data_IF_424829780191
#
_entry.id   IF_424829780191
#
_cell.length_a   1.000
_cell.length_b   1.000
_cell.length_c   1.000
_cell.angle_alpha   90.00
_cell.angle_beta   90.00
_cell.angle_gamma   90.00
#
_symmetry.space_group_name_H-M   'P 1'
#
loop_
_entity.id
_entity.type
_entity.pdbx_description
1 polymer ?
#
# COMPACT_ATOMS: atom_id res chain seq x y z
N UNK A 1 8.07 1.77 18.36
CA UNK A 1 9.48 0.69 18.69
C UNK A 1 9.06 -0.39 17.91
N UNK A 2 10.45 -0.40 17.50
CA UNK A 2 10.37 -1.37 16.71
C UNK A 2 11.27 -2.84 17.04
N UNK A 3 10.98 -3.84 16.98
CA UNK A 3 12.18 -5.42 17.34
C UNK A 3 12.38 -6.26 15.79
N UNK A 4 13.43 -6.62 15.57
CA UNK A 4 13.80 -7.09 14.39
C UNK A 4 14.93 -7.66 14.71
N UNK A 5 14.55 -9.50 13.99
CA UNK A 5 16.15 -10.24 14.06
C UNK A 5 16.11 -11.63 13.79
N UNK A 6 17.03 -12.24 13.74
CA UNK A 6 17.64 -13.45 12.83
C UNK A 6 17.53 -14.71 14.78
N UNK A 7 16.59 -15.55 14.41
CA UNK A 7 16.57 -16.88 15.22
C UNK A 7 17.62 -17.69 15.18
N UNK A 8 17.79 -17.85 13.35
CA UNK A 8 18.75 -18.81 13.01
C UNK A 8 18.59 -18.03 11.42
N UNK A 9 19.36 -18.74 10.91
CA UNK A 9 19.81 -18.23 9.06
C UNK A 9 18.33 -17.92 8.64
N UNK A 10 17.22 -19.19 8.52
CA UNK A 10 16.34 -19.32 7.91
C UNK A 10 15.02 -19.04 8.28
N UNK A 11 15.19 -18.25 9.94
CA UNK A 11 14.04 -17.75 10.59
C UNK A 11 14.73 -16.61 10.92
N UNK A 12 13.13 -15.84 10.69
CA UNK A 12 13.86 -14.38 11.63
C UNK A 12 12.32 -13.89 12.42
N UNK A 13 12.30 -12.80 13.01
CA UNK A 13 10.97 -11.79 13.53
C UNK A 13 11.06 -10.96 13.25
N UNK A 14 9.94 -10.24 13.30
CA UNK A 14 9.79 -8.53 13.26
C UNK A 14 8.12 -8.04 13.66
N UNK A 15 8.75 -7.29 15.15
CA UNK A 15 7.14 -6.77 15.70
C UNK A 15 7.44 -5.20 15.39
N UNK A 16 6.50 -4.65 15.22
CA UNK A 16 6.51 -2.98 15.13
C UNK A 16 5.50 -2.17 15.93
N UNK A 17 5.23 -1.49 16.61
CA UNK A 17 4.28 -1.41 17.28
C UNK A 17 4.37 0.54 17.45
N UNK A 18 3.14 1.45 17.19
CA UNK A 18 3.17 2.64 17.34
C UNK A 18 2.68 2.98 18.98
N UNK A 19 3.31 3.87 19.83
CA UNK A 19 3.11 4.27 21.01
C UNK A 19 2.08 5.29 21.19
N UNK A 20 2.16 5.86 19.97
CA UNK A 20 0.50 7.46 19.93
C UNK A 20 -0.44 6.54 19.19
N UNK A 21 -0.87 5.26 19.44
CA UNK A 21 -1.95 4.39 19.00
C UNK A 21 -2.81 3.78 20.27
N UNK A 22 -3.92 3.88 20.58
CA UNK A 22 -4.55 2.93 21.87
C UNK A 22 -4.13 1.85 21.78
N UNK A 23 -3.96 0.81 22.79
CA UNK A 23 -3.38 -0.41 22.79
C UNK A 23 -5.21 -1.26 23.01
N UNK A 24 -6.15 -0.94 23.00
CA UNK A 24 -7.24 -1.34 23.19
C UNK A 24 -7.38 -2.56 22.13
N UNK A 25 -7.91 -4.08 21.98
CA UNK A 25 -8.27 -4.98 21.35
C UNK A 25 -9.41 -3.61 20.05
N UNK A 26 -8.74 -4.42 18.85
CA UNK A 26 -9.80 -3.81 17.64
C UNK A 26 -11.10 -4.62 17.28
N UNK A 27 -11.11 -5.66 17.65
CA UNK A 27 -12.19 -6.33 16.82
C UNK A 27 -12.05 -7.05 15.42
N UNK A 28 -10.63 -6.95 15.13
CA UNK A 28 -9.52 -7.78 14.03
C UNK A 28 -9.90 -9.07 14.28
N UNK A 29 -9.33 -9.95 13.31
CA UNK A 29 -9.33 -11.47 12.94
C UNK A 29 -8.29 -11.87 13.90
N UNK A 30 -7.19 -11.07 13.85
CA UNK A 30 -5.94 -11.37 14.57
C UNK A 30 -5.86 -10.84 16.14
N UNK A 31 -6.79 -10.36 16.61
CA UNK A 31 -7.24 -9.94 18.05
C UNK A 31 -6.10 -9.11 18.47
N UNK A 32 -5.18 -8.30 17.36
CA UNK A 32 -4.32 -7.42 17.78
C UNK A 32 -4.74 -6.41 17.88
N UNK A 33 -4.22 -5.22 18.77
CA UNK A 33 -4.17 -4.30 18.98
C UNK A 33 -3.76 -3.45 17.70
N UNK A 34 -4.86 -2.01 17.14
CA UNK A 34 -4.26 -0.99 16.23
C UNK A 34 -3.12 -0.48 16.57
N UNK A 35 -2.26 -0.67 17.53
CA UNK A 35 -1.23 0.33 17.72
C UNK A 35 0.01 -1.00 17.12
N UNK A 36 -0.35 -2.05 16.55
CA UNK A 36 0.99 -2.91 16.12
C UNK A 36 0.57 -3.05 14.69
N UNK A 37 1.95 -2.34 14.09
CA UNK A 37 1.47 -2.44 12.11
C UNK A 37 2.17 -3.49 12.05
N UNK A 38 3.16 -4.42 12.87
CA UNK A 38 3.82 -5.57 11.87
C UNK A 38 3.87 -6.56 13.28
N UNK A 39 3.59 -7.42 13.60
CA UNK A 39 3.60 -9.46 14.29
C UNK A 39 3.99 -10.27 13.24
N UNK A 40 4.92 -11.08 13.08
CA UNK A 40 4.97 -11.74 12.37
C UNK A 40 6.48 -12.53 12.74
N UNK A 41 6.61 -13.95 11.68
CA UNK A 41 7.90 -14.35 11.67
C UNK A 41 8.03 -14.76 9.86
N UNK A 42 9.21 -14.43 9.70
CA UNK A 42 10.12 -14.57 8.41
C UNK A 42 10.70 -16.05 8.37
N UNK A 43 10.50 -16.74 7.34
CA UNK A 43 11.09 -18.12 6.95
C UNK A 43 11.75 -18.42 5.33
N UNK A 44 12.82 -18.13 5.42
CA UNK A 44 13.71 -18.32 4.40
C UNK A 44 14.40 -19.78 3.85
N UNK A 45 13.28 -20.86 3.45
CA UNK A 45 13.79 -21.72 3.16
C UNK A 45 15.13 -22.23 1.68
N UNK A 46 15.20 -21.21 1.16
CA UNK A 46 16.44 -21.17 0.05
C UNK A 46 16.69 -19.64 0.29
N UNK A 47 17.84 -19.53 -1.02
CA UNK A 47 18.34 -17.97 -1.26
C UNK A 47 17.26 -17.21 -1.98
N UNK A 48 16.61 -17.55 -3.13
CA UNK A 48 15.31 -17.03 -3.91
C UNK A 48 14.21 -17.22 -3.27
N UNK A 49 13.77 -18.13 -1.91
CA UNK A 49 12.27 -18.32 -1.61
C UNK A 49 12.26 -17.74 -0.07
N UNK A 50 11.29 -16.59 -0.06
CA UNK A 50 11.03 -16.12 1.67
C UNK A 50 9.76 -16.12 1.64
N UNK A 51 8.92 -16.16 2.84
CA UNK A 51 7.85 -16.31 3.21
C UNK A 51 7.64 -15.18 4.26
N UNK A 52 6.85 -14.16 4.53
CA UNK A 52 6.64 -13.61 5.65
C UNK A 52 4.91 -14.34 6.08
N UNK A 53 5.24 -14.54 7.65
CA UNK A 53 3.74 -15.33 8.11
C UNK A 53 3.38 -14.12 9.53
N UNK A 54 2.01 -13.89 9.15
CA UNK A 54 1.46 -12.57 10.36
C UNK A 54 0.81 -11.41 9.98
N UNK A 55 1.01 -10.47 10.54
CA UNK A 55 0.35 -8.92 10.65
C UNK A 55 2.21 -8.66 10.14
N UNK A 56 1.36 -7.65 9.07
CA UNK A 56 2.54 -7.18 7.53
C UNK A 56 1.57 -5.95 6.92
N UNK A 57 2.92 -5.23 6.49
CA UNK A 57 2.57 -4.16 5.51
C UNK A 57 2.01 -4.89 4.47
N UNK A 58 0.77 -4.42 3.45
CA UNK A 58 0.12 -4.66 2.55
C UNK A 58 0.96 -4.99 1.10
N UNK A 59 1.73 -5.35 -0.09
CA UNK A 59 2.32 -5.54 -1.14
C UNK A 59 1.11 -4.65 -1.95
N UNK A 60 0.21 -3.51 -1.70
CA UNK A 60 0.01 -2.94 -2.61
C UNK A 60 0.79 -2.40 -4.21
N UNK A 61 2.10 -2.14 -3.83
CA UNK A 61 3.25 -1.25 -4.79
C UNK A 61 2.76 0.15 -4.83
N UNK A 62 3.59 0.78 -5.54
CA UNK A 62 4.25 2.20 -5.56
C UNK A 62 5.23 2.36 -4.75
N UNK A 63 5.97 3.15 -5.11
CA UNK A 63 6.89 3.67 -4.47
C UNK A 63 7.06 4.21 -3.24
N UNK A 64 5.79 4.96 -3.64
CA UNK A 64 5.35 6.11 -2.22
C UNK A 64 5.18 5.31 -1.17
N UNK A 65 5.04 4.08 -1.36
CA UNK A 65 3.97 3.00 -0.19
C UNK A 65 4.93 2.59 0.78
N UNK A 66 6.42 2.89 0.02
CA UNK A 66 7.29 1.84 0.62
C UNK A 66 8.62 2.81 1.28
N UNK A 67 8.66 4.18 1.08
CA UNK A 67 9.36 4.97 2.03
C UNK A 67 8.84 5.40 3.14
N UNK A 68 10.05 5.52 3.54
CA UNK A 68 9.69 6.03 5.56
C UNK A 68 8.72 7.41 5.54
N UNK A 69 7.76 6.93 6.40
CA UNK A 69 6.96 8.47 6.55
C UNK A 69 7.61 9.48 6.70
N UNK A 70 8.90 9.61 7.32
CA UNK A 70 9.81 10.75 7.54
C UNK A 70 9.39 11.34 6.06
N UNK A 71 10.09 11.02 4.88
CA UNK A 71 10.15 11.47 3.42
C UNK A 71 9.20 11.45 2.78
N UNK A 72 7.98 11.44 2.96
CA UNK A 72 6.64 11.28 2.43
C UNK A 72 6.47 12.74 2.74
N UNK A 73 6.16 13.75 3.84
CA UNK A 73 5.57 14.58 4.33
C UNK A 73 3.92 14.93 4.39
N UNK A 74 3.39 14.33 3.01
CA UNK A 74 2.12 14.00 2.84
C UNK A 74 1.97 13.42 2.23
N UNK A 75 0.96 11.75 2.41
CA UNK A 75 0.41 10.77 1.46
C UNK A 75 -0.65 11.46 0.77
N UNK A 76 -0.19 10.71 -0.60
CA UNK A 76 -1.50 11.03 -1.39
C UNK A 76 -2.49 9.95 -0.81
N UNK A 77 -4.25 10.59 -1.20
CA UNK A 77 -5.62 9.72 -1.18
C UNK A 77 -5.28 8.03 -0.79
N UNK A 78 -4.80 7.72 -2.22
CA UNK A 78 -4.73 6.38 -1.93
C UNK A 78 -3.85 5.64 -0.98
N UNK A 79 -3.10 5.75 -0.38
CA UNK A 79 -1.99 5.61 0.59
C UNK A 79 -2.19 5.71 1.96
N UNK A 80 -3.41 7.10 2.09
CA UNK A 80 -3.84 7.50 3.10
C UNK A 80 -4.95 6.46 3.94
N UNK A 81 -6.18 6.19 2.80
CA UNK A 81 -6.95 5.59 3.23
C UNK A 81 -6.97 4.35 2.92
N UNK A 82 -5.94 3.71 2.95
CA UNK A 82 -5.96 2.15 2.10
C UNK A 82 -5.58 1.30 3.64
N UNK A 83 -5.94 0.52 4.24
CA UNK A 83 -5.78 -0.31 5.17
C UNK A 83 -4.39 -1.70 4.92
N UNK A 84 -3.65 -0.58 5.48
CA UNK A 84 -1.88 -0.69 4.69
C UNK A 84 -1.29 -2.10 6.12
N UNK A 85 -1.97 -2.51 7.07
CA UNK A 85 -1.50 -3.72 8.17
C UNK A 85 -2.68 -4.59 8.30
N UNK A 86 -2.25 -5.52 7.90
CA UNK A 86 -3.86 -6.66 7.48
C UNK A 86 -2.24 -7.84 7.58
N UNK A 87 -2.87 -8.97 8.23
CA UNK A 87 -2.93 -10.34 8.86
C UNK A 87 -2.63 -11.43 7.62
N UNK A 88 -1.94 -11.99 7.54
CA UNK A 88 -1.48 -13.27 6.22
C UNK A 88 -0.81 -13.53 6.30
N UNK A 89 -0.40 -14.21 5.02
CA UNK A 89 0.88 -14.85 4.26
C UNK A 89 1.41 -14.23 2.91
N UNK A 90 2.51 -13.32 2.48
CA UNK A 90 3.47 -13.44 1.80
C UNK A 90 4.50 -14.07 1.64
N UNK A 91 4.30 -14.65 0.10
CA UNK A 91 5.46 -15.37 -0.60
C UNK A 91 6.33 -14.80 -1.62
N UNK A 92 7.62 -14.75 -1.42
CA UNK A 92 8.44 -13.22 -2.07
C UNK A 92 9.39 -14.70 -2.98
N UNK A 93 9.43 -14.30 -4.56
CA UNK A 93 10.67 -15.39 -5.02
C UNK A 93 11.94 -14.59 -5.87
N UNK A 94 12.52 -14.26 -5.40
CA UNK A 94 13.89 -13.76 -6.56
C UNK A 94 13.99 -14.68 -7.77
N UNK A 95 13.94 -14.06 -8.76
CA UNK A 95 14.45 -15.37 -10.07
C UNK A 95 15.73 -14.59 -10.67
N UNK A 96 16.03 -13.30 -10.05
CA UNK A 96 17.14 -12.94 -10.86
C UNK A 96 17.25 -11.98 -9.99
N UNK A 97 18.86 -11.15 -9.54
CA UNK A 97 19.16 -10.39 -9.14
C UNK A 97 18.55 -8.69 -9.62
N UNK A 98 17.85 -8.61 -8.91
CA UNK A 98 17.10 -7.44 -9.15
C UNK A 98 15.34 -7.16 -9.52
N UNK A 99 15.06 -8.95 -9.13
CA UNK A 99 13.80 -9.27 -10.07
C UNK A 99 12.85 -10.23 -8.89
N UNK A 100 12.30 -9.69 -8.38
CA UNK A 100 11.54 -10.15 -7.27
C UNK A 100 9.84 -10.40 -7.97
N UNK A 101 9.25 -11.77 -7.81
CA UNK A 101 7.68 -11.80 -7.27
C UNK A 101 7.26 -11.78 -6.18
N UNK A 102 6.22 -11.59 -5.68
CA UNK A 102 5.34 -11.22 -4.52
C UNK A 102 4.18 -11.94 -4.94
N UNK A 103 3.62 -12.67 -4.25
CA UNK A 103 2.62 -13.25 -3.55
C UNK A 103 2.04 -12.97 -2.33
N UNK A 104 1.17 -12.67 -2.18
CA UNK A 104 0.28 -12.14 -0.67
C UNK A 104 -1.11 -12.80 -0.39
N UNK A 105 -1.46 -12.87 0.34
CA UNK A 105 -2.92 -13.38 0.56
C UNK A 105 -2.44 -12.71 1.95
N UNK A 106 -4.04 -11.62 2.62
CA UNK A 106 -4.04 -11.25 3.65
C UNK A 106 -5.50 -11.20 3.89
N UNK A 107 -5.88 -10.92 5.01
CA UNK A 107 -7.30 -10.66 5.65
C UNK A 107 -7.85 -9.23 5.13
N UNK A 108 -8.83 -8.96 4.46
CA UNK A 108 -9.29 -7.63 3.96
C UNK A 108 -9.72 -6.63 4.75
N UNK A 109 -10.21 -7.13 6.23
CA UNK A 109 -10.47 -6.29 7.11
C UNK A 109 -9.78 -6.20 8.31
N UNK A 110 -9.33 -4.64 8.76
CA UNK A 110 -9.09 -4.25 9.95
C UNK A 110 -10.19 -4.29 11.00
N UNK A 111 -11.54 -4.09 11.01
CA UNK A 111 -12.36 -4.38 12.02
C UNK A 111 -13.52 -5.05 11.86
N UNK A 112 -14.72 -4.72 12.42
CA UNK A 112 -15.93 -5.30 12.25
C UNK A 112 -16.54 -5.01 10.47
N UNK A 113 -17.44 -5.35 9.95
CA UNK A 113 -17.66 -5.50 8.80
C UNK A 113 -18.37 -4.27 8.97
N UNK A 114 -19.06 -3.81 9.59
CA UNK A 114 -19.90 -2.41 10.28
C UNK A 114 -18.97 -1.62 10.41
N UNK A 115 -18.08 -1.59 10.95
CA UNK A 115 -16.92 -0.31 10.63
C UNK A 115 -16.01 0.01 9.35
N UNK A 116 -16.20 -1.44 8.73
CA UNK A 116 -15.02 -1.28 7.55
C UNK A 116 -16.31 -0.56 6.56
N UNK A 117 -17.73 -0.58 6.31
CA UNK A 117 -18.10 -0.40 5.54
C UNK A 117 -19.62 0.48 6.00
N UNK A 118 -19.35 1.61 6.53
CA UNK A 118 -20.40 2.44 7.08
C UNK A 118 -21.32 2.93 6.24
N UNK A 119 -23.01 2.24 6.45
CA UNK A 119 -24.01 2.33 6.16
C UNK A 119 -24.38 1.71 5.17
N UNK A 120 -23.29 0.61 4.96
CA UNK A 120 -23.83 -0.34 3.69
C UNK A 120 -24.05 -2.15 4.28
N UNK A 121 -23.24 -2.23 5.21
CA UNK A 121 -23.56 -2.96 6.08
C UNK A 121 -25.13 -4.01 6.42
N UNK A 122 -26.04 -3.38 6.50
CA UNK A 122 -27.07 -3.96 6.60
C UNK A 122 -28.16 -4.21 5.20
N UNK A 123 -26.57 -3.39 3.89
CA UNK A 123 -27.74 -3.70 2.77
C UNK A 123 -27.01 -4.45 1.81
N UNK A 124 -25.58 -5.20 2.51
CA UNK A 124 -25.47 -6.07 1.84
C UNK A 124 -24.86 -7.69 2.72
N UNK A 125 -24.57 -8.86 2.05
CA UNK A 125 -24.45 -9.91 2.86
C UNK A 125 -23.11 -9.95 2.62
N UNK A 126 -22.27 -10.12 4.09
CA UNK A 126 -20.99 -9.97 4.16
C UNK A 126 -20.27 -11.93 3.36
N UNK A 127 -19.32 -11.29 2.41
CA UNK A 127 -18.12 -12.41 2.47
C UNK A 127 -17.92 -13.29 3.77
N UNK A 128 -17.95 -14.98 3.58
CA UNK A 128 -17.20 -15.58 4.35
C UNK A 128 -16.08 -15.78 4.47
N UNK A 129 -15.34 -15.02 3.52
CA UNK A 129 -13.80 -15.19 2.84
C UNK A 129 -12.90 -13.56 2.70
N UNK A 130 -13.44 -12.79 2.88
CA UNK A 130 -12.84 -11.29 3.27
C UNK A 130 -11.23 -11.60 3.21
N UNK A 131 -10.47 -11.92 1.89
CA UNK A 131 -9.06 -11.92 1.88
C UNK A 131 -9.21 -10.90 0.53
N UNK A 132 -7.50 -10.30 0.85
CA UNK A 132 -7.00 -9.96 -0.51
C UNK A 132 -5.86 -10.61 -0.97
N UNK A 133 -6.14 -10.50 -1.78
CA UNK A 133 -4.42 -11.18 -3.23
C UNK A 133 -4.23 -10.29 -4.17
N UNK A 134 -2.47 -10.21 -3.55
CA UNK A 134 -2.14 -9.35 -4.44
C UNK A 134 -0.70 -10.08 -5.02
N UNK A 135 -0.81 -9.55 -6.30
CA UNK A 135 0.44 -10.55 -6.94
C UNK A 135 1.25 -8.66 -7.35
N UNK A 136 2.56 -8.78 -7.05
CA UNK A 136 3.96 -7.44 -6.72
C UNK A 136 4.96 -7.51 -7.42
N UNK A 137 5.23 -7.23 -8.19
CA UNK A 137 6.40 -7.25 -8.76
C UNK A 137 7.86 -5.90 -9.07
N UNK A 138 8.59 -6.32 -7.52
CA UNK A 138 9.81 -5.42 -7.44
C UNK A 138 10.93 -5.93 -8.60
N UNK A 139 11.22 -5.19 -9.69
CA UNK A 139 11.85 -5.14 -10.91
C UNK A 139 12.69 -3.63 -10.82
N UNK A 140 13.92 -4.03 -11.67
CA UNK A 140 15.07 -4.05 -12.34
C UNK A 140 14.67 -3.43 -13.86
N UNK A 141 14.34 -2.25 -14.37
CA UNK A 141 14.59 -2.32 -15.33
C UNK A 141 15.69 -2.01 -16.51
N UNK A 142 16.27 -0.84 -15.81
CA UNK A 142 17.87 -0.44 -16.29
C UNK A 142 18.56 -0.04 -14.98
N UNK A 143 19.50 -1.10 -14.87
CA UNK A 143 20.37 -1.13 -13.18
C UNK A 143 21.02 0.54 -13.53
N UNK A 144 21.06 0.90 -12.34
CA UNK A 144 21.34 2.41 -11.65
C UNK A 144 20.36 3.42 -12.17
N UNK A 145 19.10 2.76 -13.02
CA UNK A 145 18.53 3.84 -13.39
C UNK A 145 17.12 4.18 -13.27
N UNK A 146 16.78 2.81 -13.53
CA UNK A 146 15.28 2.86 -13.42
C UNK A 146 14.28 1.51 -12.75
N UNK A 147 13.45 1.52 -11.82
CA UNK A 147 13.10 -0.02 -10.60
C UNK A 147 11.61 0.59 -10.42
N UNK A 148 10.85 -0.56 -10.32
CA UNK A 148 10.00 -0.64 -10.43
C UNK A 148 9.17 -1.50 -9.35
N UNK A 149 7.81 -0.65 -8.98
CA UNK A 149 6.99 -1.69 -7.92
C UNK A 149 5.35 -1.50 -8.75
N UNK A 150 5.30 -2.69 -9.26
CA UNK A 150 4.47 -2.51 -9.65
C UNK A 150 3.37 -3.96 -9.44
N UNK A 151 1.88 -3.69 -8.90
CA UNK A 151 1.12 -4.55 -8.07
C UNK A 151 -0.19 -4.42 -8.84
N UNK A 152 -1.13 -5.78 -8.42
CA UNK A 152 -2.78 -5.81 -8.98
C UNK A 152 -2.54 -6.63 -8.18
N UNK A 153 -3.75 -6.00 -6.77
CA UNK A 153 -4.73 -6.72 -5.90
C UNK A 153 -6.22 -6.56 -6.34
N UNK A 154 -6.39 -7.92 -5.53
CA UNK A 154 -8.03 -8.24 -5.97
C UNK A 154 -8.74 -8.47 -4.47
N UNK A 155 -9.44 -7.64 -3.99
CA UNK A 155 -10.01 -7.98 -2.48
C UNK A 155 -11.69 -8.11 -2.65
N UNK A 156 -11.63 -9.45 -1.90
CA UNK A 156 -13.61 -9.78 -1.60
C UNK A 156 -13.83 -8.78 -0.50
N UNK A 157 -14.84 -8.01 -0.79
CA UNK A 157 -15.50 -6.99 0.00
C UNK A 157 -16.93 -7.28 0.37
N UNK A 158 -17.83 -7.77 -0.53
CA UNK A 158 -18.94 -8.48 0.47
C UNK A 158 -19.11 -9.74 -0.56
N UNK A 159 -20.37 -10.64 -0.09
CA UNK A 159 -20.62 -12.03 -1.40
C UNK A 159 -20.46 -11.20 -2.83
N UNK A 160 -21.42 -9.93 -2.83
CA UNK A 160 -21.10 -9.75 -4.68
C UNK A 160 -20.56 -8.01 -4.93
N UNK A 161 -19.65 -7.80 -4.03
CA UNK A 161 -19.28 -6.67 -4.16
C UNK A 161 -17.48 -6.79 -3.80
N UNK A 162 -16.39 -6.97 -5.13
CA UNK A 162 -14.80 -6.81 -5.07
C UNK A 162 -14.58 -5.15 -5.10
N UNK A 163 -13.38 -5.29 -4.72
CA UNK A 163 -12.35 -3.95 -5.20
C UNK A 163 -10.99 -4.47 -6.08
N UNK A 164 -11.04 -3.90 -6.81
CA UNK A 164 -9.66 -3.85 -7.82
C UNK A 164 -8.95 -2.74 -7.46
N UNK A 165 -7.03 -3.08 -7.49
CA UNK A 165 -6.56 -2.45 -7.40
C UNK A 165 -5.57 -2.47 -7.76
N UNK A 166 -5.02 -1.74 -8.70
CA UNK A 166 -3.48 -1.41 -9.22
C UNK A 166 -2.20 -0.10 -8.91
N UNK A 167 -1.10 -0.82 -8.65
CA UNK A 167 -0.25 0.67 -8.94
C UNK A 167 1.14 0.44 -9.61
N UNK A 168 1.46 1.18 -10.67
CA UNK A 168 2.71 1.33 -11.35
C UNK A 168 3.45 2.24 -10.80
N UNK A 169 4.55 1.75 -10.01
CA UNK A 169 5.45 2.75 -9.11
C UNK A 169 6.32 2.04 -9.96
N UNK A 170 7.18 3.80 -10.10
CA UNK A 170 8.65 3.76 -10.35
C UNK A 170 9.39 4.77 -10.13
N UNK A 171 10.98 4.47 -9.81
CA UNK A 171 12.09 5.10 -9.27
C UNK A 171 12.33 5.25 -10.46
N UNK A 172 13.33 6.60 -11.04
CA UNK A 172 14.56 6.92 -11.63
C UNK A 172 15.65 7.45 -11.09
N UNK A 173 16.91 7.23 -11.19
CA UNK A 173 18.20 7.93 -10.72
C UNK A 173 18.99 8.37 -12.10
N UNK A 174 19.07 9.71 -11.82
CA UNK A 174 19.83 10.69 -12.65
C UNK A 174 21.26 11.21 -12.24
N UNK A 175 21.60 10.26 -11.01
CA UNK A 175 22.52 10.43 -10.69
C UNK A 175 22.50 11.86 -9.45
N UNK A 176 22.96 13.51 -9.72
CA UNK A 176 22.30 14.31 -8.69
C UNK A 176 20.93 15.03 -8.80
N UNK A 177 20.48 14.23 -9.81
CA UNK A 177 18.59 14.17 -9.41
C UNK A 177 18.23 12.57 -9.53
N UNK A 178 17.08 12.30 -8.47
CA UNK A 178 16.32 11.38 -8.44
C UNK A 178 15.18 11.38 -8.41
N UNK A 179 14.33 10.36 -8.44
CA UNK A 179 12.79 11.00 -7.84
C UNK A 179 11.72 9.58 -8.57
N UNK A 180 10.73 9.39 -7.75
CA UNK A 180 9.90 8.55 -8.22
C UNK A 180 8.44 8.96 -8.97
N UNK A 181 7.62 8.30 -9.64
CA UNK A 181 6.15 8.58 -10.24
C UNK A 181 5.30 7.38 -9.72
N UNK A 182 4.22 7.17 -9.16
CA UNK A 182 3.12 6.24 -9.03
C UNK A 182 2.08 6.74 -9.41
N UNK A 183 1.43 5.52 -10.43
CA UNK A 183 0.19 6.00 -10.36
C UNK A 183 -0.31 4.83 -9.66
N UNK A 184 -1.35 4.99 -8.97
CA UNK A 184 -2.91 4.17 -8.11
C UNK A 184 -4.03 4.59 -8.60
N UNK A 185 -5.04 3.00 -9.00
CA UNK A 185 -6.37 3.15 -9.35
C UNK A 185 -6.68 2.22 -8.69
N UNK A 186 -7.96 2.51 -8.41
CA UNK A 186 -8.65 1.58 -7.54
C UNK A 186 -10.52 1.85 -8.20
N UNK A 187 -10.68 0.64 -8.37
CA UNK A 187 -12.06 0.17 -8.76
C UNK A 187 -13.01 -0.66 -7.56
N UNK A 188 -14.02 0.09 -6.50
CA UNK A 188 -14.62 -0.18 -5.12
C UNK A 188 -16.01 -0.45 -5.51
N UNK A 189 -16.24 -1.83 -5.52
CA UNK A 189 -17.69 -2.60 -4.95
C UNK A 189 -18.27 -1.58 -4.53
N UNK A 190 -18.05 -1.44 -3.48
CA UNK A 190 -18.16 -1.25 -1.88
C UNK A 190 -17.01 -0.16 -1.94
N UNK A 191 -17.71 1.54 -1.42
CA UNK A 191 -16.73 2.98 -1.51
C UNK A 191 -16.56 2.23 0.57
N UNK A 192 -14.76 2.00 0.16
CA UNK A 192 -13.89 1.82 1.14
C UNK A 192 -13.14 2.95 1.74
N UNK A 193 -12.73 3.77 1.17
CA UNK A 193 -11.81 4.83 1.35
C UNK A 193 -12.68 5.87 1.87
N UNK A 194 -14.11 6.15 1.79
CA UNK A 194 -14.85 7.04 1.97
C UNK A 194 -14.99 8.65 1.49
N UNK A 195 -14.26 8.41 0.44
CA UNK A 195 -13.57 10.04 0.37
C UNK A 195 -14.07 10.80 -0.09
N UNK A 196 -15.25 10.35 -1.19
CA UNK A 196 -16.75 10.99 -1.31
C UNK A 196 -17.62 9.83 -0.86
N UNK A 197 -19.09 10.52 -1.01
CA UNK A 197 -20.18 10.45 -0.14
C UNK A 197 -20.87 9.11 -0.99
N UNK A 198 -20.69 8.79 -1.98
CA UNK A 198 -21.28 7.09 -2.66
C UNK A 198 -20.56 5.93 -1.79
N UNK A 199 -22.21 5.08 -1.90
CA UNK A 199 -21.19 3.86 -0.93
C UNK A 199 -21.25 3.08 -2.22
N UNK A 200 -21.38 2.82 -3.22
CA UNK A 200 -20.80 1.53 -4.30
C UNK A 200 -20.43 2.42 -5.46
N UNK A 201 -19.73 1.64 -6.10
CA UNK A 201 -18.89 1.53 -7.53
C UNK A 201 -18.02 3.09 -7.58
N UNK A 202 -17.15 3.22 -7.01
CA UNK A 202 -16.29 4.17 -6.64
C UNK A 202 -14.82 3.84 -7.06
N UNK A 203 -14.77 4.85 -7.97
CA UNK A 203 -13.21 5.12 -8.60
C UNK A 203 -11.73 5.89 -8.15
N UNK A 204 -11.55 5.48 -7.91
CA UNK A 204 -10.19 6.37 -7.49
C UNK A 204 -8.93 6.44 -7.79
N UNK A 205 -8.12 7.57 -8.53
CA UNK A 205 -7.12 7.95 -8.52
C UNK A 205 -5.98 8.74 -8.01
N UNK A 206 -5.11 8.23 -8.13
CA UNK A 206 -3.84 8.87 -7.13
C UNK A 206 -2.56 9.17 -8.34
N UNK A 207 -1.89 10.08 -8.81
CA UNK A 207 -0.71 10.23 -9.88
C UNK A 207 0.16 11.19 -8.72
N UNK A 208 1.25 10.80 -8.78
CA UNK A 208 2.46 11.10 -7.69
C UNK A 208 3.73 11.31 -8.12
N UNK A 209 4.09 12.69 -8.11
CA UNK A 209 5.62 12.65 -8.37
C UNK A 209 6.34 13.36 -7.76
N UNK A 210 7.36 12.50 -7.25
CA UNK A 210 8.05 13.59 -6.56
C UNK A 210 9.78 13.10 -7.08
N UNK A 211 10.63 14.95 -6.89
CA UNK A 211 11.33 14.92 -7.64
C UNK A 211 13.08 15.27 -6.60
N UNK A 212 14.01 14.93 -6.33
CA UNK A 212 14.96 15.23 -5.41
C UNK A 212 16.19 15.35 -6.47
N UNK A 213 16.61 16.83 -5.83
CA UNK A 213 18.11 17.24 -6.74
C UNK A 213 19.22 17.14 -5.20
N UNK A 214 20.04 16.45 -5.27
CA UNK A 214 21.07 16.74 -4.32
C UNK A 214 22.17 17.36 -4.92
N UNK A 215 22.46 18.44 -4.01
CA UNK A 215 22.98 19.49 -4.16
C UNK A 215 24.71 19.08 -3.99
N UNK A 216 24.46 18.30 -2.70
CA UNK A 216 25.50 17.75 -1.91
C UNK A 216 25.22 16.40 -1.10
N UNK A 217 26.17 15.78 -0.80
CA UNK A 217 25.93 14.73 0.29
C UNK A 217 24.83 15.19 1.37
N UNK A 218 25.13 16.17 2.09
CA UNK A 218 24.15 16.88 2.94
C UNK A 218 23.24 17.63 2.74
N UNK A 219 22.95 18.00 1.58
CA UNK A 219 22.07 19.20 0.97
C UNK A 219 20.85 18.68 0.08
N UNK A 220 19.68 18.76 -0.23
CA UNK A 220 18.81 18.03 -0.90
C UNK A 220 17.56 19.16 -1.19
N UNK A 221 16.86 18.74 -2.04
CA UNK A 221 15.49 20.35 -2.85
C UNK A 221 15.27 19.39 -3.34
N UNK A 222 13.78 19.55 -2.47
CA UNK A 222 12.78 18.47 -3.54
C UNK A 222 11.12 19.21 -3.92
N UNK A 223 10.63 18.60 -5.09
CA UNK A 223 9.31 19.12 -5.26
C UNK A 223 8.67 17.84 -5.25
N UNK A 224 7.10 18.01 -4.97
CA UNK A 224 6.38 16.57 -4.79
C UNK A 224 5.11 17.34 -5.43
N UNK A 225 4.38 16.79 -6.18
CA UNK A 225 3.04 17.17 -6.88
C UNK A 225 2.25 15.79 -6.81
N UNK A 226 0.83 15.76 -6.57
CA UNK A 226 0.10 15.12 -6.50
C UNK A 226 -1.24 15.47 -7.21
N UNK A 227 -2.10 14.49 -8.64
CA UNK A 227 -3.28 14.70 -8.81
C UNK A 227 -3.94 13.40 -8.42
N UNK A 228 -5.37 14.26 -8.02
CA UNK A 228 -6.26 12.98 -7.34
C UNK A 228 -7.60 12.98 -7.82
N UNK A 229 -7.90 11.74 -8.49
CA UNK A 229 -9.55 12.25 -8.72
C UNK A 229 -10.35 11.20 -7.60
N UNK A 230 -11.55 11.50 -7.89
CA UNK A 230 -13.45 10.41 -6.97
C UNK A 230 -13.99 10.32 -8.27
N UNK A 231 -14.39 9.41 -8.48
CA UNK A 231 -15.51 9.38 -9.79
C UNK A 231 -16.70 8.08 -8.90
N UNK A 232 -17.85 8.23 -9.23
CA UNK A 232 -18.89 7.23 -9.23
C UNK A 232 -19.99 7.28 -10.05
N UNK A 233 -20.58 6.07 -9.92
CA UNK A 233 -21.76 5.55 -10.49
C UNK A 233 -20.79 4.42 -12.20
N UNK A 234 -19.69 3.94 -11.19
CA UNK A 234 -18.61 3.19 -12.00
C UNK A 234 -19.47 2.17 -13.12
N UNK A 235 -19.63 2.43 -14.65
CA UNK A 235 -19.85 1.08 -15.48
C UNK A 235 -18.66 0.38 -15.50
N UNK A 236 -18.51 -1.04 -16.48
CA UNK A 236 -17.63 -2.03 -17.10
C UNK A 236 -16.51 -0.74 -17.64
N UNK A 237 -16.00 0.49 -17.53
CA UNK A 237 -15.28 1.04 -18.41
C UNK A 237 -14.38 1.43 -17.38
N UNK A 238 -13.31 1.60 -17.58
CA UNK A 238 -11.85 2.32 -16.94
C UNK A 238 -12.18 4.19 -16.99
N UNK A 239 -12.53 4.86 -16.23
CA UNK A 239 -12.16 6.43 -16.35
C UNK A 239 -13.65 6.52 -16.19
N UNK A 240 -14.86 5.80 -16.78
CA UNK A 240 -16.26 5.88 -16.90
C UNK A 240 -17.23 6.21 -15.66
N UNK A 241 -17.71 7.06 -15.33
CA UNK A 241 -18.69 7.74 -14.05
C UNK A 241 -18.64 9.05 -13.97
N UNK A 242 -19.47 9.76 -13.11
CA UNK A 242 -19.25 11.18 -12.72
C UNK A 242 -18.47 11.42 -11.52
N UNK A 243 -17.34 12.42 -12.37
CA UNK A 243 -16.45 12.59 -11.39
C UNK A 243 -16.90 13.79 -10.48
N UNK A 244 -16.31 13.26 -9.13
CA UNK A 244 -17.05 14.41 -7.77
C UNK A 244 -16.02 14.40 -7.14
N UNK A 245 -14.67 14.77 -7.48
CA UNK A 245 -13.64 14.84 -6.76
C UNK A 245 -12.47 15.21 -7.80
N UNK A 246 -11.74 16.04 -7.78
CA UNK A 246 -10.37 16.82 -8.15
C UNK A 246 -9.54 17.16 -7.00
N UNK A 247 -8.34 16.81 -6.54
CA UNK A 247 -7.98 17.05 -5.66
C UNK A 247 -6.33 17.49 -6.20
N UNK A 248 -5.70 18.57 -6.21
CA UNK A 248 -4.01 19.05 -6.42
C UNK A 248 -3.28 19.26 -5.03
N UNK A 249 -2.40 18.16 -5.09
CA UNK A 249 -1.25 18.31 -3.74
C UNK A 249 0.10 18.93 -4.19
N UNK A 250 0.58 20.10 -4.13
CA UNK A 250 1.93 20.06 -4.18
C UNK A 250 2.44 20.73 -3.12
N UNK A 251 3.71 20.35 -3.20
CA UNK A 251 4.92 21.04 -1.56
C UNK A 251 5.98 20.94 -2.51
N UNK A 252 7.26 21.54 -1.83
CA UNK A 252 8.81 21.44 -2.15
C UNK A 252 9.53 21.67 -0.73
N UNK A 253 10.66 21.50 -0.42
CA UNK A 253 11.75 21.59 0.73
C UNK A 253 13.21 21.12 0.16
N UNK A 254 13.50 22.06 1.52
CA UNK A 254 15.33 21.81 1.59
C UNK A 254 15.38 20.39 2.62
N UNK A 255 16.11 19.60 2.49
CA UNK A 255 16.25 18.78 3.50
C UNK A 255 17.94 18.98 3.89
N UNK A 256 18.21 18.65 5.01
CA UNK A 256 19.72 19.17 5.77
C UNK A 256 19.97 17.35 6.37
N UNK A 257 21.18 16.67 5.75
CA UNK A 257 21.07 15.47 6.44
C UNK A 257 22.51 15.60 6.70
N UNK A 258 22.70 15.41 8.72
CA UNK A 258 23.85 15.80 8.92
C UNK A 258 25.20 14.97 9.15
#
# INVERSE_FOLDING_TARGET
IEAKGNITPWLSYRWRQRINRPNGSSGNIDNLPTSIDIAGIGVRPTEKFSMFLGKQCAAYGGIEFDLHPIEIYEYSDMIEYMSNFLTGANFAYDFTPGQQLQFQVLDARNGSYESTYPGMYKKVEETKVPLVYTLNWNGTIVPNFWTTRWSYSYMSQSKEHNMMYVALGNHFDFGPVDGHFDWMYSNEGLNRKMIIADLENVEYNSFVLKLNYHISDSWNIFGKGMYETASAGGTDKWFDGTKQRTALGYFAGVEYYP
#
